data_IF_866934495773
#
_entry.id   IF_866934495773
#
_cell.length_a   1.000
_cell.length_b   1.000
_cell.length_c   1.000
_cell.angle_alpha   90.00
_cell.angle_beta   90.00
_cell.angle_gamma   90.00
#
_symmetry.space_group_name_H-M   'P 1'
#
loop_
_entity.id
_entity.type
_entity.pdbx_description
1 polymer ?
#
# COMPACT_ATOMS: atom_id res chain seq x y z
N UNK A 1 15.54 -23.72 -7.55
CA UNK A 1 14.24 -24.13 -6.69
C UNK A 1 14.42 -22.97 -6.24
N UNK A 2 13.79 -21.20 -6.62
CA UNK A 2 13.69 -20.67 -5.95
C UNK A 2 12.52 -20.77 -4.90
N UNK A 3 12.49 -21.03 -3.89
CA UNK A 3 11.91 -21.11 -2.67
C UNK A 3 11.36 -19.49 -2.56
N UNK A 4 9.84 -19.34 -3.09
CA UNK A 4 8.93 -18.60 -3.03
C UNK A 4 8.57 -18.78 -2.07
N UNK A 5 8.71 -17.80 -0.42
CA UNK A 5 8.16 -17.66 0.83
C UNK A 5 7.34 -16.99 0.76
N UNK A 6 5.77 -17.36 1.15
CA UNK A 6 4.75 -17.16 0.81
C UNK A 6 4.38 -15.54 1.64
N UNK A 7 4.96 -14.71 1.16
CA UNK A 7 5.14 -13.12 2.22
C UNK A 7 5.75 -12.16 1.72
N UNK A 8 6.02 -12.62 -0.07
CA UNK A 8 6.26 -11.60 -0.84
C UNK A 8 4.69 -10.55 -1.38
N UNK A 9 3.90 -10.29 -0.53
CA UNK A 9 2.81 -9.73 -0.63
C UNK A 9 3.41 -8.36 -1.56
N UNK A 10 3.22 -8.77 -3.00
CA UNK A 10 3.45 -7.43 -4.15
C UNK A 10 3.27 -6.16 -3.50
N UNK A 11 3.81 -4.77 -3.13
CA UNK A 11 3.65 -3.85 -2.35
C UNK A 11 2.35 -3.29 -3.65
N UNK A 12 2.40 -3.35 -4.84
CA UNK A 12 1.62 -3.18 -6.11
C UNK A 12 0.52 -4.00 -5.57
N UNK A 13 0.35 -5.17 -5.67
CA UNK A 13 -1.54 -5.67 -5.35
C UNK A 13 -1.59 -5.17 -4.74
N UNK A 14 -0.80 -5.06 -3.04
CA UNK A 14 -1.70 -4.76 -1.68
C UNK A 14 -1.98 -3.93 -2.25
N UNK A 15 -1.34 -2.21 -2.64
CA UNK A 15 -1.57 -0.92 -2.79
C UNK A 15 -3.37 -0.59 -3.57
N UNK A 16 -3.33 -1.19 -4.39
CA UNK A 16 -4.20 -1.80 -5.53
C UNK A 16 -5.48 -2.27 -4.41
N UNK A 17 -5.47 -3.38 -4.34
CA UNK A 17 -6.50 -3.97 -3.50
C UNK A 17 -6.72 -3.22 -2.42
N UNK A 18 -6.59 -2.68 -1.57
CA UNK A 18 -6.31 -1.79 -0.14
C UNK A 18 -6.50 -0.45 -0.69
N UNK A 19 -6.48 0.00 -1.89
CA UNK A 19 -6.68 1.30 -1.88
C UNK A 19 -7.59 2.17 -1.30
N UNK A 20 -8.59 1.68 -0.63
CA UNK A 20 -9.64 2.35 -0.02
C UNK A 20 -9.24 2.69 1.18
N UNK A 21 -8.58 1.44 2.16
CA UNK A 21 -8.06 1.32 3.59
C UNK A 21 -6.77 2.33 3.44
N UNK A 22 -5.87 2.72 2.31
CA UNK A 22 -4.52 4.03 2.31
C UNK A 22 -5.19 5.19 1.88
N UNK A 23 -6.36 5.37 1.47
CA UNK A 23 -6.91 6.58 1.67
C UNK A 23 -8.34 7.26 2.90
N UNK A 24 -8.40 6.01 3.29
CA UNK A 24 -8.88 6.43 5.10
C UNK A 24 -7.59 6.56 5.95
N UNK A 25 -6.71 5.80 5.35
CA UNK A 25 -5.67 6.02 6.34
C UNK A 25 -5.02 7.86 6.15
N UNK A 26 -4.65 8.00 5.10
CA UNK A 26 -4.04 9.04 4.11
C UNK A 26 -5.14 10.27 4.89
N UNK A 27 -6.61 10.13 5.04
CA UNK A 27 -7.43 11.29 6.13
C UNK A 27 -7.14 11.01 7.36
N UNK A 28 -7.13 10.13 7.88
CA UNK A 28 -7.91 9.78 9.38
C UNK A 28 -6.99 8.83 10.16
N UNK A 29 -5.85 8.73 9.85
CA UNK A 29 -4.83 7.81 10.22
C UNK A 29 -3.99 8.79 11.32
N UNK A 30 -3.04 8.49 12.54
CA UNK A 30 -1.87 8.91 12.99
C UNK A 30 -1.30 9.35 12.12
N UNK A 31 -0.11 10.00 12.36
CA UNK A 31 0.98 10.99 11.46
C UNK A 31 1.62 9.76 10.89
N UNK A 32 2.26 8.51 11.44
CA UNK A 32 3.33 7.81 10.68
C UNK A 32 1.91 7.11 9.93
N UNK A 33 0.54 6.46 10.05
CA UNK A 33 0.04 6.36 9.31
C UNK A 33 -0.62 7.04 7.67
N UNK A 34 -0.83 7.79 8.04
CA UNK A 34 -0.96 9.12 6.88
C UNK A 34 0.64 9.35 6.06
N UNK A 35 1.71 9.29 6.63
CA UNK A 35 2.39 9.16 5.98
C UNK A 35 3.33 7.99 5.04
N UNK A 36 2.52 6.73 5.81
CA UNK A 36 3.03 5.35 4.76
C UNK A 36 1.50 5.37 3.55
N UNK A 37 0.52 5.70 4.10
CA UNK A 37 -0.41 5.53 3.26
C UNK A 37 -0.64 6.31 2.09
N UNK A 38 -0.11 7.53 2.04
CA UNK A 38 0.69 8.74 1.12
C UNK A 38 1.50 7.88 0.19
N UNK A 39 2.80 7.58 0.83
CA UNK A 39 3.71 6.56 0.45
C UNK A 39 3.49 5.60 -1.23
N UNK A 40 2.49 5.01 -0.37
CA UNK A 40 1.77 3.80 -1.04
C UNK A 40 0.68 4.53 -2.22
N UNK A 41 0.44 4.71 -1.88
CA UNK A 41 -0.65 5.78 -3.03
C UNK A 41 0.15 6.59 -4.34
N UNK A 42 1.40 7.28 -3.73
CA UNK A 42 1.90 7.83 -4.63
C UNK A 42 2.96 6.99 -5.47
N UNK A 43 3.42 6.02 -5.02
CA UNK A 43 4.39 4.75 -6.15
C UNK A 43 3.62 3.84 -6.54
N UNK A 44 1.89 3.68 -5.78
CA UNK A 44 1.50 2.58 -6.97
C UNK A 44 -0.02 2.78 -7.24
N UNK A 45 -0.80 3.85 -6.24
CA UNK A 45 -1.81 4.41 -6.31
C UNK A 45 -2.44 5.29 -7.80
N UNK A 46 -1.29 5.17 -8.65
CA UNK A 46 -1.37 6.13 -10.16
C UNK A 46 -1.27 5.32 -11.28
N UNK A 47 -0.67 3.97 -11.37
CA UNK A 47 -0.35 3.01 -12.63
C UNK A 47 -1.58 2.66 -13.01
N UNK A 48 -1.87 3.20 -14.03
CA UNK A 48 -2.80 2.44 -15.22
C UNK A 48 -2.06 2.34 -16.53
#
# INVERSE_FOLDING_TARGET
MTNITSDDINAFEFAQNHRDILWNLAKHGTLIEKAMAKAYLELYGGQK
#
